data_IF_955160479582
#
_entry.id   IF_955160479582
#
_cell.length_a   1.000
_cell.length_b   1.000
_cell.length_c   1.000
_cell.angle_alpha   90.00
_cell.angle_beta   90.00
_cell.angle_gamma   90.00
#
_symmetry.space_group_name_H-M   'P 1'
#
loop_
_entity.id
_entity.type
_entity.pdbx_description
1 polymer ?
#
# COMPACT_ATOMS: atom_id res chain seq x y z
N UNK A 1 -22.28 -43.59 31.93
CA UNK A 1 -21.22 -43.79 30.54
C UNK A 1 -19.90 -42.89 30.97
N UNK A 2 -19.28 -43.66 32.52
CA UNK A 2 -18.15 -43.47 32.10
C UNK A 2 -17.63 -44.94 33.10
N UNK A 3 -16.54 -45.09 33.03
CA UNK A 3 -15.72 -46.65 32.98
C UNK A 3 -16.34 -47.84 32.22
N UNK A 4 -17.01 -47.29 31.61
CA UNK A 4 -17.55 -48.82 30.72
C UNK A 4 -16.66 -49.47 29.60
N UNK A 5 -16.78 -50.67 29.02
CA UNK A 5 -16.04 -51.12 28.53
C UNK A 5 -16.17 -50.71 26.86
N UNK A 6 -15.03 -50.55 26.23
CA UNK A 6 -15.74 -50.13 24.79
C UNK A 6 -16.17 -51.07 23.84
N UNK A 7 -15.51 -52.56 24.13
CA UNK A 7 -16.20 -53.54 23.82
C UNK A 7 -17.03 -54.47 24.31
N UNK A 8 -17.44 -55.49 23.30
CA UNK A 8 -18.21 -56.53 24.33
C UNK A 8 -17.56 -57.98 24.05
N UNK A 9 -16.90 -58.43 23.48
CA UNK A 9 -16.10 -59.72 23.22
C UNK A 9 -14.48 -59.80 23.89
N UNK A 10 -14.13 -60.50 23.97
CA UNK A 10 -13.06 -60.73 24.64
C UNK A 10 -12.27 -60.78 23.15
N UNK A 11 -12.70 -61.07 21.67
CA UNK A 11 -11.18 -61.08 20.82
C UNK A 11 -11.19 -60.08 20.00
N UNK A 12 -12.13 -59.00 20.75
CA UNK A 12 -12.21 -57.73 19.85
C UNK A 12 -10.73 -56.50 20.58
N UNK A 13 -10.51 -56.16 19.69
CA UNK A 13 -8.97 -55.17 20.02
C UNK A 13 -9.03 -54.43 20.90
N UNK A 14 -10.31 -53.77 21.11
CA UNK A 14 -10.78 -52.63 22.33
C UNK A 14 -11.01 -53.20 23.68
N UNK A 15 -11.00 -54.82 23.57
CA UNK A 15 -11.31 -55.02 24.97
C UNK A 15 -11.47 -54.67 26.10
N UNK A 16 -10.15 -54.32 25.90
CA UNK A 16 -9.60 -53.92 27.84
C UNK A 16 -9.19 -52.32 27.62
N UNK A 17 -10.13 -51.62 26.41
CA UNK A 17 -10.22 -50.10 26.80
C UNK A 17 -11.82 -49.53 27.50
N UNK A 18 -11.68 -48.24 28.00
CA UNK A 18 -12.82 -48.35 28.71
C UNK A 18 -12.73 -46.65 28.16
N UNK A 19 -14.63 -46.70 27.70
CA UNK A 19 -15.01 -44.94 27.78
C UNK A 19 -14.48 -44.26 29.15
N UNK A 20 -14.31 -43.15 28.55
CA UNK A 20 -13.89 -41.87 29.76
C UNK A 20 -14.16 -40.75 28.82
N UNK A 21 -15.41 -40.15 29.10
CA UNK A 21 -16.11 -39.21 27.83
C UNK A 21 -16.31 -37.66 29.20
N UNK A 22 -16.02 -36.99 29.28
CA UNK A 22 -16.27 -35.74 29.85
C UNK A 22 -16.62 -34.88 29.06
N UNK A 23 -18.40 -34.27 29.27
CA UNK A 23 -18.88 -33.34 28.78
C UNK A 23 -18.34 -31.76 29.22
N UNK A 24 -17.89 -31.52 27.98
CA UNK A 24 -17.23 -30.08 28.37
C UNK A 24 -18.01 -28.88 27.73
N UNK A 25 -19.22 -28.35 28.66
CA UNK A 25 -20.45 -26.90 28.74
C UNK A 25 -19.43 -26.13 27.83
N UNK A 26 -20.22 -26.11 26.71
CA UNK A 26 -20.06 -24.70 26.09
C UNK A 26 -18.47 -25.01 24.75
N UNK A 27 -18.28 -26.22 24.97
CA UNK A 27 -16.83 -26.65 23.95
C UNK A 27 -17.83 -27.30 23.02
N UNK A 28 -17.63 -26.51 21.91
CA UNK A 28 -17.55 -26.44 20.40
C UNK A 28 -16.93 -27.79 19.59
N UNK A 29 -17.12 -28.38 18.38
CA UNK A 29 -16.44 -28.93 17.05
C UNK A 29 -15.22 -27.56 16.96
N UNK A 30 -15.54 -26.16 16.61
CA UNK A 30 -14.60 -25.58 16.02
C UNK A 30 -13.02 -25.98 16.77
N UNK A 31 -13.28 -26.08 18.52
CA UNK A 31 -12.60 -25.77 19.01
C UNK A 31 -11.45 -26.59 19.25
N UNK A 32 -11.96 -28.00 18.62
CA UNK A 32 -11.06 -29.17 18.37
C UNK A 32 -9.84 -28.63 17.59
N UNK A 33 -10.39 -27.83 16.30
CA UNK A 33 -9.38 -27.17 15.37
C UNK A 33 -9.25 -26.06 15.16
N UNK A 34 -9.40 -24.99 16.36
CA UNK A 34 -8.89 -23.87 16.31
C UNK A 34 -8.03 -23.88 16.19
N UNK A 35 -6.75 -24.16 16.99
CA UNK A 35 -4.96 -23.65 17.04
C UNK A 35 -4.52 -24.11 15.32
N UNK A 36 -4.68 -25.09 14.97
CA UNK A 36 -4.07 -25.74 13.72
C UNK A 36 -5.01 -24.32 12.53
N UNK A 37 -6.33 -24.50 11.95
CA UNK A 37 -7.04 -22.94 11.67
C UNK A 37 -6.20 -21.79 11.92
N UNK A 38 -5.57 -21.68 13.15
CA UNK A 38 -5.17 -19.94 13.50
C UNK A 38 -4.16 -20.34 13.04
N UNK A 39 -3.12 -21.33 13.40
CA UNK A 39 -1.57 -21.70 12.88
C UNK A 39 -1.28 -21.77 11.23
N UNK A 40 -2.28 -22.28 10.77
CA UNK A 40 -2.37 -21.97 8.92
C UNK A 40 -2.75 -20.53 8.45
N UNK A 41 -3.95 -20.08 9.27
CA UNK A 41 -4.08 -18.73 8.52
C UNK A 41 -2.88 -17.55 8.93
N UNK A 42 -1.94 -17.72 9.95
CA UNK A 42 -0.90 -16.77 10.21
C UNK A 42 0.12 -17.70 9.38
N UNK A 43 0.26 -18.62 9.29
CA UNK A 43 1.37 -19.22 7.96
C UNK A 43 0.90 -18.52 6.32
N UNK A 44 -0.39 -18.35 6.31
CA UNK A 44 -1.02 -18.10 5.04
C UNK A 44 -0.54 -16.39 4.49
N UNK A 45 -0.69 -15.94 5.85
CA UNK A 45 -0.74 -14.43 5.61
C UNK A 45 0.90 -13.78 5.51
N UNK A 46 1.74 -14.63 6.32
CA UNK A 46 3.41 -14.68 6.40
C UNK A 46 3.54 -14.74 4.90
N UNK A 47 3.48 -15.80 4.34
CA UNK A 47 2.87 -16.15 2.93
C UNK A 47 3.20 -15.11 2.24
N UNK A 48 1.76 -14.59 1.69
CA UNK A 48 1.26 -13.29 0.98
C UNK A 48 2.14 -11.97 1.11
N UNK A 49 2.41 -11.80 2.31
CA UNK A 49 2.76 -10.59 2.89
C UNK A 49 4.08 -10.47 2.38
N UNK A 50 5.44 -12.04 2.56
CA UNK A 50 6.60 -12.30 1.67
C UNK A 50 6.62 -11.89 -0.01
N UNK A 51 5.37 -12.98 -0.35
CA UNK A 51 5.05 -12.93 -1.60
C UNK A 51 4.80 -11.16 -2.37
N UNK A 52 4.29 -10.77 -1.88
CA UNK A 52 3.56 -8.86 -1.66
C UNK A 52 4.77 -8.06 -1.66
N UNK A 53 6.10 -8.54 -0.79
CA UNK A 53 6.86 -7.92 -1.10
C UNK A 53 8.19 -8.20 -2.11
N UNK A 54 8.17 -9.31 -2.42
CA UNK A 54 9.47 -9.60 -3.64
C UNK A 54 8.55 -9.53 -5.21
N UNK A 55 7.01 -9.52 -4.98
CA UNK A 55 6.60 -8.75 -6.61
C UNK A 55 6.62 -7.46 -6.40
N UNK A 56 6.78 -6.84 -4.97
CA UNK A 56 7.22 -5.21 -5.56
C UNK A 56 8.38 -4.90 -5.75
N UNK A 57 9.43 -5.85 -5.14
CA UNK A 57 11.08 -5.61 -5.41
C UNK A 57 11.19 -5.76 -6.77
N UNK A 58 10.93 -6.60 -7.41
CA UNK A 58 10.53 -7.18 -9.09
C UNK A 58 10.28 -6.50 -9.74
N UNK A 59 8.95 -5.83 -9.74
CA UNK A 59 8.38 -4.68 -10.12
C UNK A 59 9.34 -3.52 -10.24
N UNK A 60 10.05 -3.50 -8.95
CA UNK A 60 10.38 -1.78 -8.93
C UNK A 60 11.91 -1.94 -9.88
N UNK A 61 12.68 -3.58 -9.23
CA UNK A 61 13.54 -3.38 -11.00
C UNK A 61 13.39 -3.42 -11.95
N UNK A 62 12.42 -3.78 -12.93
CA UNK A 62 11.67 -3.74 -14.37
C UNK A 62 11.24 -2.74 -14.26
N UNK A 63 10.57 -1.60 -13.84
CA UNK A 63 10.58 -0.20 -14.12
C UNK A 63 12.04 0.51 -14.02
N UNK A 64 12.32 0.26 -13.88
CA UNK A 64 14.25 0.95 -13.25
C UNK A 64 15.00 0.85 -14.57
N UNK A 65 14.77 -0.84 -15.12
CA UNK A 65 15.51 -0.99 -16.32
C UNK A 65 14.98 -0.20 -17.23
N UNK A 66 13.67 -0.44 -17.31
CA UNK A 66 13.07 0.14 -18.45
C UNK A 66 13.02 1.79 -18.37
N UNK A 67 13.04 1.99 -17.16
CA UNK A 67 13.19 3.72 -17.09
C UNK A 67 14.76 4.22 -17.54
N UNK A 68 15.78 3.44 -17.07
CA UNK A 68 17.33 3.70 -17.73
C UNK A 68 17.41 3.19 -18.81
N UNK A 69 16.51 2.45 -19.58
CA UNK A 69 16.64 2.20 -20.88
C UNK A 69 15.88 3.48 -21.66
N UNK A 70 15.13 4.15 -21.83
CA UNK A 70 14.18 5.12 -21.79
C UNK A 70 14.90 6.35 -22.21
N UNK A 71 15.41 6.49 -20.92
CA UNK A 71 16.81 7.46 -20.89
C UNK A 71 17.73 7.63 -21.48
N UNK A 72 18.43 6.07 -21.79
CA UNK A 72 19.60 6.34 -22.75
C UNK A 72 19.51 6.32 -24.43
N UNK A 73 17.84 6.20 -24.82
CA UNK A 73 17.44 6.17 -25.99
C UNK A 73 17.49 7.58 -26.66
N UNK A 74 16.99 8.26 -25.11
CA UNK A 74 16.82 9.61 -25.08
C UNK A 74 18.17 10.45 -25.44
N UNK A 75 18.81 10.02 -24.40
CA UNK A 75 19.86 10.80 -24.24
C UNK A 75 21.08 10.54 -25.56
N UNK A 76 20.93 9.36 -26.24
CA UNK A 76 21.90 9.29 -27.43
C UNK A 76 20.92 10.18 -28.83
N UNK A 77 19.57 9.88 -28.77
CA UNK A 77 18.49 10.79 -29.69
C UNK A 77 19.20 12.27 -29.56
N UNK A 78 18.89 12.67 -28.26
CA UNK A 78 19.64 14.30 -27.44
C UNK A 78 21.19 14.33 -28.47
N UNK A 79 21.94 13.43 -28.02
CA UNK A 79 22.97 13.59 -28.86
C UNK A 79 23.39 13.94 -29.83
N UNK A 80 22.47 12.59 -31.02
CA UNK A 80 22.74 12.80 -32.10
C UNK A 80 22.27 14.36 -32.89
N UNK A 81 20.64 15.06 -32.61
CA UNK A 81 20.36 15.71 -32.60
C UNK A 81 21.22 17.03 -32.06
N UNK A 82 21.80 17.49 -31.11
CA UNK A 82 22.81 18.13 -30.78
C UNK A 82 24.17 17.90 -31.41
N UNK A 83 24.58 16.75 -32.05
CA UNK A 83 25.86 16.92 -32.72
C UNK A 83 25.13 17.58 -34.17
N UNK A 84 24.08 17.37 -34.57
CA UNK A 84 23.36 18.23 -35.57
C UNK A 84 23.21 19.83 -35.65
N UNK A 85 22.88 19.96 -34.34
CA UNK A 85 22.27 21.20 -33.83
C UNK A 85 24.16 21.64 -33.79
N UNK A 86 24.85 21.33 -33.30
CA UNK A 86 25.96 21.98 -33.17
C UNK A 86 27.08 22.38 -33.97
N UNK A 87 26.81 21.47 -35.17
CA UNK A 87 27.15 21.85 -36.48
C UNK A 87 26.95 22.64 -37.05
N UNK A 88 25.67 23.43 -36.62
CA UNK A 88 24.85 24.53 -37.18
C UNK A 88 24.94 25.88 -36.78
N UNK A 89 24.88 25.59 -35.42
CA UNK A 89 24.80 26.90 -34.39
C UNK A 89 26.09 27.46 -33.86
N UNK A 90 25.81 29.26 -34.01
CA UNK A 90 27.25 30.15 -33.11
C UNK A 90 27.17 29.73 -31.89
N UNK A 91 28.40 29.76 -31.06
CA UNK A 91 28.86 29.89 -29.58
C UNK A 91 28.30 30.96 -29.22
N UNK A 92 27.38 30.44 -28.09
CA UNK A 92 26.32 31.39 -27.07
C UNK A 92 26.17 30.52 -25.82
N UNK A 93 26.73 30.63 -24.67
CA UNK A 93 26.67 29.94 -23.41
C UNK A 93 25.05 29.50 -23.58
N UNK A 94 24.99 28.30 -22.91
CA UNK A 94 23.55 27.77 -22.35
C UNK A 94 22.60 27.68 -21.24
N UNK A 95 21.74 28.70 -20.84
CA UNK A 95 21.14 29.32 -19.84
C UNK A 95 20.68 27.96 -19.48
N UNK A 96 20.50 27.85 -18.21
CA UNK A 96 20.04 26.45 -17.26
C UNK A 96 18.69 27.04 -17.03
N UNK A 97 18.04 25.59 -17.46
CA UNK A 97 16.20 25.88 -17.22
C UNK A 97 15.83 25.75 -16.14
N UNK A 98 15.99 26.42 -15.11
CA UNK A 98 15.24 26.66 -13.87
C UNK A 98 14.57 27.73 -13.83
N UNK A 99 13.75 27.94 -13.80
CA UNK A 99 12.96 29.73 -13.65
C UNK A 99 12.81 29.74 -11.82
N UNK A 100 13.84 29.98 -11.34
CA UNK A 100 13.61 30.54 -9.95
C UNK A 100 12.52 31.04 -9.52
N UNK A 101 12.48 29.75 -7.92
CA UNK A 101 10.92 30.31 -7.37
C UNK A 101 10.98 31.49 -6.56
N UNK A 102 10.00 32.19 -7.19
CA UNK A 102 9.36 33.61 -6.33
C UNK A 102 9.70 33.44 -4.59
N UNK A 103 10.63 34.30 -3.98
CA UNK A 103 10.45 34.34 -3.00
C UNK A 103 9.67 34.69 -1.92
N UNK A 104 9.16 34.10 -0.45
CA UNK A 104 8.12 34.59 0.26
C UNK A 104 7.66 35.64 0.36
N UNK A 105 8.80 36.76 0.83
CA UNK A 105 8.70 38.25 0.24
C UNK A 105 8.15 38.81 -1.18
N UNK A 106 8.62 38.03 -2.07
CA UNK A 106 7.69 38.51 -3.57
C UNK A 106 6.54 38.17 -3.33
N UNK A 107 6.15 36.95 -2.95
CA UNK A 107 5.06 35.97 -3.09
C UNK A 107 3.73 37.42 -2.40
N UNK A 108 4.43 37.56 -1.03
CA UNK A 108 3.64 38.75 -0.36
C UNK A 108 3.20 39.91 -0.84
N UNK A 109 4.55 40.85 -2.10
CA UNK A 109 4.15 41.81 -2.36
C UNK A 109 3.49 41.95 -3.59
N UNK A 110 3.29 40.42 -4.43
CA UNK A 110 2.34 40.28 -5.56
C UNK A 110 1.05 40.11 -4.65
N UNK A 111 1.10 40.09 -3.74
CA UNK A 111 -0.85 39.56 -3.08
C UNK A 111 -1.00 40.93 -2.19
N UNK A 112 -0.04 41.83 -2.10
CA UNK A 112 -0.38 42.91 -1.11
C UNK A 112 -0.70 42.64 -0.27
N UNK A 113 -0.28 41.90 0.58
CA UNK A 113 0.19 42.03 1.99
C UNK A 113 1.19 42.52 2.68
N UNK A 114 1.51 43.55 3.36
CA UNK A 114 2.07 43.66 4.37
C UNK A 114 2.44 43.24 5.50
N UNK A 115 3.95 42.76 6.21
CA UNK A 115 4.18 42.04 7.16
C UNK A 115 3.33 42.91 8.23
N UNK A 116 2.39 43.41 8.91
CA UNK A 116 1.95 43.95 9.67
C UNK A 116 1.71 43.13 11.20
N UNK A 117 2.08 43.17 12.09
CA UNK A 117 2.19 42.05 13.40
C UNK A 117 0.91 42.11 13.89
N UNK A 118 -0.39 42.01 13.38
CA UNK A 118 -1.18 42.44 14.30
C UNK A 118 -2.62 41.56 13.65
N UNK A 119 -2.66 40.01 13.21
CA UNK A 119 -3.31 39.39 12.20
C UNK A 119 -3.17 37.79 12.50
N UNK A 120 -3.34 37.40 14.24
CA UNK A 120 -3.28 35.92 14.87
C UNK A 120 -5.11 35.65 15.14
N UNK A 121 -6.00 36.35 14.94
CA UNK A 121 -7.15 35.79 14.71
C UNK A 121 -8.15 35.71 13.58
N UNK A 122 -7.44 36.29 12.15
CA UNK A 122 -8.47 36.03 11.27
C UNK A 122 -7.47 34.66 10.43
N UNK A 123 -6.51 34.17 10.51
CA UNK A 123 -6.04 33.27 9.50
C UNK A 123 -6.44 31.68 10.42
N UNK A 124 -7.54 31.52 11.34
CA UNK A 124 -7.75 30.46 11.37
C UNK A 124 -9.00 30.07 11.38
N UNK A 125 -9.96 30.62 10.20
CA UNK A 125 -10.88 30.66 9.34
C UNK A 125 -10.52 30.64 7.68
N UNK A 126 -9.35 30.51 7.45
CA UNK A 126 -9.13 30.52 6.08
C UNK A 126 -8.55 29.33 5.45
N UNK A 127 -8.18 28.69 6.62
CA UNK A 127 -7.45 26.85 5.72
C UNK A 127 -8.91 26.06 6.16
N UNK A 128 -10.05 26.33 5.72
CA UNK A 128 -10.95 25.55 5.51
C UNK A 128 -10.71 24.16 4.35
N UNK A 129 -10.03 23.64 4.53
CA UNK A 129 -9.37 22.28 3.74
C UNK A 129 -9.35 21.28 3.75
N UNK A 130 -10.13 20.76 4.89
CA UNK A 130 -10.64 19.41 5.92
C UNK A 130 -11.55 18.71 5.37
N UNK A 131 -12.10 18.24 4.27
CA UNK A 131 -13.43 17.55 4.31
C UNK A 131 -13.89 17.16 2.95
N UNK A 132 -13.34 16.23 1.73
CA UNK A 132 -14.48 15.56 1.30
C UNK A 132 -15.93 15.39 1.02
N UNK A 133 -15.63 15.55 -0.44
CA UNK A 133 -17.00 14.36 -1.02
C UNK A 133 -16.40 14.41 -2.50
N UNK A 134 -16.25 13.27 -2.84
CA UNK A 134 -16.75 12.44 -4.23
C UNK A 134 -17.64 11.09 -3.61
N UNK A 135 -18.90 11.13 -4.23
CA UNK A 135 -19.54 10.07 -3.94
C UNK A 135 -20.53 9.88 -5.32
N UNK A 136 -20.40 8.79 -5.91
CA UNK A 136 -21.05 8.58 -7.35
C UNK A 136 -22.53 8.85 -7.47
N UNK A 137 -23.08 8.87 -8.54
CA UNK A 137 -24.41 9.67 -8.90
C UNK A 137 -25.33 8.25 -9.00
N UNK A 138 -26.43 8.23 -8.20
CA UNK A 138 -27.60 7.04 -8.12
C UNK A 138 -28.85 8.10 -8.83
N UNK A 139 -28.93 7.25 -10.14
CA UNK A 139 -30.60 6.98 -11.05
C UNK A 139 -31.56 6.83 -10.32
N UNK A 140 -32.40 7.83 -10.59
CA UNK A 140 -33.99 7.87 -10.36
C UNK A 140 -34.61 7.15 -11.34
N UNK A 141 -35.83 6.81 -10.58
CA UNK A 141 -36.61 5.65 -11.59
C UNK A 141 -37.11 4.19 -10.86
N UNK A 142 -38.15 3.22 -10.70
CA UNK A 142 -39.78 4.24 -10.65
C UNK A 142 -40.25 2.66 -10.29
N UNK A 143 -41.47 3.44 -9.50
CA UNK A 143 -42.71 2.28 -9.40
C UNK A 143 -42.39 1.07 -8.32
#
# INVERSE_FOLDING_TARGET
MNNQPIGGSKKCKWFDYIWNIKYLPGFKWAHLNERLRFERAVRQDRLRTEVALAKKEANFYLENVERSERQAQRRQRLEAAGKEAAAAAPSGRPGLPFTQRLTTAEILRQKGLTEGREDRLGAMRAVGLFGNKHAPPEDEEGE
#
